data_IF_576334553072
#
_entry.id   IF_576334553072
#
_cell.length_a   1.000
_cell.length_b   1.000
_cell.length_c   1.000
_cell.angle_alpha   90.00
_cell.angle_beta   90.00
_cell.angle_gamma   90.00
#
_symmetry.space_group_name_H-M   'P 1'
#
loop_
_entity.id
_entity.type
_entity.pdbx_description
1 polymer ?
#
# COMPACT_ATOMS: atom_id res chain seq x y z
N UNK A 1 -22.23 -20.76 -44.55
CA UNK A 1 -21.12 -20.10 -45.19
C UNK A 1 -19.62 -21.37 -45.02
N UNK A 2 -19.49 -21.63 -46.21
CA UNK A 2 -18.91 -22.63 -46.77
C UNK A 2 -17.89 -23.60 -46.01
N UNK A 3 -18.42 -25.06 -46.33
CA UNK A 3 -17.65 -26.02 -45.82
C UNK A 3 -16.87 -26.51 -46.75
N UNK A 4 -15.71 -26.74 -47.12
CA UNK A 4 -14.72 -27.75 -48.02
C UNK A 4 -14.80 -29.09 -47.29
N UNK A 5 -15.13 -30.03 -47.94
CA UNK A 5 -14.63 -31.52 -47.75
C UNK A 5 -13.95 -31.70 -48.23
N UNK A 6 -12.62 -31.53 -48.31
CA UNK A 6 -11.78 -32.19 -49.41
C UNK A 6 -11.05 -33.79 -49.12
N UNK A 7 -11.98 -34.82 -49.72
CA UNK A 7 -11.60 -36.20 -50.13
C UNK A 7 -10.51 -36.39 -51.28
N UNK A 8 -9.40 -36.57 -51.20
CA UNK A 8 -7.99 -37.21 -51.41
C UNK A 8 -8.01 -38.43 -50.68
N UNK A 9 -7.70 -39.23 -52.04
CA UNK A 9 -7.33 -40.90 -51.94
C UNK A 9 -5.92 -40.94 -51.86
N UNK A 10 -5.34 -40.94 -50.99
CA UNK A 10 -4.49 -40.78 -50.02
C UNK A 10 -3.28 -42.37 -50.31
N UNK A 11 -2.75 -42.89 -51.38
CA UNK A 11 -1.75 -43.99 -50.94
C UNK A 11 -1.60 -44.56 -49.50
N UNK A 12 -2.05 -45.70 -49.24
CA UNK A 12 -1.91 -45.96 -47.75
C UNK A 12 -0.34 -46.35 -47.25
N UNK A 13 0.26 -46.19 -48.27
CA UNK A 13 1.92 -46.23 -48.51
C UNK A 13 2.39 -45.04 -48.52
N UNK A 14 2.17 -43.97 -48.70
CA UNK A 14 2.34 -42.88 -49.37
C UNK A 14 1.83 -41.89 -47.24
N UNK A 15 1.05 -42.15 -47.54
CA UNK A 15 0.24 -41.89 -45.81
C UNK A 15 1.02 -42.05 -44.67
N UNK A 16 1.55 -43.63 -44.71
CA UNK A 16 1.92 -44.25 -43.96
C UNK A 16 3.75 -43.93 -43.76
N UNK A 17 4.13 -43.16 -44.55
CA UNK A 17 5.36 -42.95 -44.57
C UNK A 17 5.09 -41.21 -44.03
N UNK A 18 4.41 -40.44 -44.72
CA UNK A 18 4.10 -39.16 -44.08
C UNK A 18 3.82 -38.98 -42.77
N UNK A 19 3.08 -39.90 -42.14
CA UNK A 19 2.65 -40.19 -40.44
C UNK A 19 3.95 -40.27 -39.93
N UNK A 20 4.81 -41.41 -40.31
CA UNK A 20 6.33 -41.81 -39.72
C UNK A 20 6.85 -40.67 -39.99
N UNK A 21 7.16 -39.83 -40.71
CA UNK A 21 8.40 -39.15 -40.49
C UNK A 21 7.23 -37.35 -40.17
N UNK A 22 5.99 -37.31 -39.77
CA UNK A 22 5.36 -36.43 -38.86
C UNK A 22 6.01 -37.16 -37.35
N UNK A 23 5.41 -38.24 -37.26
CA UNK A 23 5.96 -38.77 -35.51
C UNK A 23 7.28 -38.68 -35.53
N UNK A 24 8.52 -38.72 -36.45
CA UNK A 24 9.55 -38.85 -35.69
C UNK A 24 9.59 -37.10 -35.91
N UNK A 25 8.98 -36.16 -36.75
CA UNK A 25 9.54 -34.77 -36.45
C UNK A 25 8.99 -34.74 -35.24
N UNK A 26 7.81 -34.38 -34.61
CA UNK A 26 6.42 -35.23 -33.67
C UNK A 26 7.70 -35.01 -32.00
N UNK A 27 8.51 -36.09 -32.22
CA UNK A 27 8.99 -36.73 -31.15
C UNK A 27 10.77 -36.18 -31.63
N UNK A 28 11.17 -35.16 -32.35
CA UNK A 28 12.22 -34.41 -32.22
C UNK A 28 12.12 -33.58 -31.53
N UNK A 29 10.94 -32.84 -31.87
CA UNK A 29 10.62 -31.30 -31.31
C UNK A 29 10.43 -31.19 -29.68
N UNK A 30 10.16 -32.22 -29.18
CA UNK A 30 9.70 -32.65 -27.58
C UNK A 30 10.84 -32.08 -26.56
N UNK A 31 12.33 -32.19 -27.15
CA UNK A 31 13.17 -31.81 -26.24
C UNK A 31 13.39 -29.91 -26.31
N UNK A 32 12.67 -29.45 -26.33
CA UNK A 32 12.66 -28.22 -25.65
C UNK A 32 12.77 -28.43 -23.99
N UNK A 33 13.75 -28.53 -23.57
CA UNK A 33 14.45 -28.39 -22.31
C UNK A 33 13.94 -27.47 -21.84
N UNK A 34 13.01 -27.45 -21.06
CA UNK A 34 12.79 -26.59 -20.17
C UNK A 34 13.95 -26.65 -19.31
N UNK A 35 14.27 -24.95 -19.52
CA UNK A 35 15.53 -23.98 -18.47
C UNK A 35 15.88 -24.99 -17.04
N UNK A 36 16.63 -25.76 -17.05
CA UNK A 36 16.36 -26.39 -15.59
C UNK A 36 16.39 -25.33 -15.24
N UNK A 37 15.92 -25.46 -13.67
CA UNK A 37 15.73 -24.63 -12.69
C UNK A 37 16.84 -24.48 -11.66
N UNK A 38 18.05 -25.27 -12.41
CA UNK A 38 19.11 -24.83 -11.79
C UNK A 38 20.25 -24.32 -12.61
N UNK A 39 20.03 -24.14 -14.08
CA UNK A 39 20.60 -23.06 -14.78
C UNK A 39 20.01 -21.99 -14.63
N UNK A 40 19.06 -21.62 -14.24
CA UNK A 40 18.45 -20.39 -13.76
C UNK A 40 19.29 -19.62 -12.81
N UNK A 41 19.40 -20.55 -11.58
CA UNK A 41 20.08 -20.10 -10.29
C UNK A 41 21.62 -20.05 -10.57
N UNK A 42 22.27 -20.96 -11.75
CA UNK A 42 23.45 -20.60 -12.11
C UNK A 42 23.55 -19.28 -12.84
N UNK A 43 22.79 -18.67 -13.53
CA UNK A 43 22.62 -17.92 -14.25
C UNK A 43 22.43 -16.42 -12.93
N UNK A 44 21.62 -16.94 -12.19
CA UNK A 44 21.18 -15.68 -11.25
C UNK A 44 22.54 -15.42 -10.21
N UNK A 45 23.33 -16.39 -9.90
CA UNK A 45 24.77 -16.42 -9.45
C UNK A 45 25.56 -16.21 -9.72
N UNK A 46 25.61 -16.26 -11.28
CA UNK A 46 26.86 -15.89 -12.13
C UNK A 46 26.67 -14.36 -12.49
N UNK A 47 25.71 -13.14 -12.06
CA UNK A 47 25.28 -11.96 -12.77
C UNK A 47 26.08 -11.78 -11.89
N UNK A 48 26.77 -10.40 -12.66
CA UNK A 48 27.48 -9.58 -11.34
C UNK A 48 26.71 -8.77 -11.00
N UNK A 49 25.41 -8.45 -11.23
CA UNK A 49 24.47 -7.30 -10.41
C UNK A 49 24.06 -7.78 -8.83
N UNK A 50 24.55 -9.70 -9.01
CA UNK A 50 24.08 -10.22 -7.48
C UNK A 50 25.41 -10.62 -6.40
N UNK A 51 26.65 -10.05 -7.30
CA UNK A 51 28.12 -10.29 -6.81
C UNK A 51 27.77 -9.58 -5.13
N UNK A 52 28.07 -10.53 -4.60
CA UNK A 52 27.73 -10.33 -2.62
C UNK A 52 26.68 -10.41 -2.10
N UNK A 53 25.78 -10.63 -2.73
CA UNK A 53 24.44 -10.85 -2.25
C UNK A 53 24.14 -12.61 -2.05
N UNK A 54 23.14 -12.51 -0.54
CA UNK A 54 22.35 -14.23 -0.39
C UNK A 54 20.72 -13.66 -1.31
N UNK A 55 21.12 -15.26 -1.82
CA UNK A 55 20.14 -15.49 -2.92
C UNK A 55 18.86 -16.73 -2.34
N UNK A 56 17.98 -16.62 -2.01
CA UNK A 56 17.02 -17.50 -1.79
C UNK A 56 16.07 -17.51 -2.65
N UNK A 57 15.48 -19.01 -3.40
CA UNK A 57 14.79 -18.85 -4.09
C UNK A 57 13.47 -20.08 -3.97
N UNK A 58 12.25 -20.12 -3.76
CA UNK A 58 11.42 -20.67 -3.58
C UNK A 58 10.09 -20.74 -4.56
N UNK A 59 10.04 -21.68 -5.26
CA UNK A 59 8.73 -22.03 -6.30
C UNK A 59 8.33 -23.14 -6.01
N UNK A 60 6.34 -23.36 -5.89
CA UNK A 60 5.91 -24.06 -5.22
C UNK A 60 4.65 -24.30 -6.28
N UNK A 61 4.39 -25.45 -6.34
CA UNK A 61 2.76 -25.54 -7.03
C UNK A 61 1.76 -25.28 -6.06
N UNK A 62 0.60 -24.28 -6.63
CA UNK A 62 -0.20 -24.01 -5.51
C UNK A 62 -1.13 -25.25 -5.19
N UNK A 63 -1.25 -25.83 -6.01
CA UNK A 63 -2.12 -27.50 -5.82
C UNK A 63 -1.92 -28.43 -4.71
N UNK A 64 -0.42 -28.57 -4.96
CA UNK A 64 0.22 -29.61 -4.23
C UNK A 64 1.16 -29.22 -2.84
N UNK A 65 1.62 -28.12 -3.11
CA UNK A 65 2.45 -27.08 -2.29
C UNK A 65 4.04 -27.71 -2.78
N UNK A 66 3.72 -28.37 -3.46
CA UNK A 66 5.34 -29.17 -3.93
C UNK A 66 6.54 -28.42 -4.30
N UNK A 67 7.42 -28.40 -3.84
CA UNK A 67 8.63 -27.61 -5.03
C UNK A 67 9.03 -27.38 -5.94
N UNK A 68 8.65 -26.85 -6.72
CA UNK A 68 9.08 -26.75 -8.03
C UNK A 68 10.83 -26.17 -8.28
N UNK A 69 11.22 -25.52 -7.38
CA UNK A 69 12.75 -24.69 -7.00
C UNK A 69 12.52 -24.43 -5.88
N UNK A 70 13.77 -25.06 -4.98
CA UNK A 70 14.21 -24.45 -4.04
C UNK A 70 15.52 -24.73 -3.75
N UNK A 71 15.86 -23.17 -3.16
CA UNK A 71 17.45 -22.73 -3.29
C UNK A 71 17.54 -22.03 -2.01
N UNK A 72 18.45 -22.54 -1.13
CA UNK A 72 18.52 -21.69 -0.11
C UNK A 72 17.58 -20.82 0.60
N UNK A 73 15.94 -22.02 0.70
CA UNK A 73 14.73 -21.47 0.82
C UNK A 73 14.85 -20.95 2.51
N UNK A 74 15.07 -21.66 2.79
CA UNK A 74 15.28 -21.89 4.61
C UNK A 74 16.41 -20.44 5.45
N UNK A 75 17.22 -20.19 4.49
CA UNK A 75 17.60 -18.57 4.94
C UNK A 75 17.10 -17.73 5.19
N UNK A 76 17.09 -16.87 6.46
CA UNK A 76 16.92 -15.98 7.16
C UNK A 76 16.89 -15.00 6.37
N UNK A 77 16.29 -13.70 5.57
CA UNK A 77 16.88 -12.39 5.25
C UNK A 77 15.70 -11.70 5.62
N UNK A 78 16.20 -10.33 5.32
CA UNK A 78 15.21 -9.09 5.55
C UNK A 78 14.42 -9.08 4.56
N UNK A 79 12.90 -9.14 4.59
CA UNK A 79 12.38 -9.18 3.32
C UNK A 79 11.38 -8.13 3.46
N UNK A 80 11.91 -7.28 3.69
CA UNK A 80 11.96 -5.68 3.01
C UNK A 80 9.63 -5.68 3.19
N UNK A 81 9.61 -4.83 1.86
CA UNK A 81 7.85 -4.98 2.11
C UNK A 81 7.15 -6.37 2.19
N UNK A 82 7.58 -7.29 1.68
CA UNK A 82 7.04 -8.32 1.48
C UNK A 82 6.85 -9.12 3.24
N UNK A 83 7.29 -8.58 4.23
CA UNK A 83 6.78 -8.52 5.31
C UNK A 83 5.15 -8.45 5.50
N UNK A 84 4.89 -7.38 4.51
CA UNK A 84 3.03 -6.61 4.74
C UNK A 84 2.26 -7.91 4.14
N UNK A 85 2.91 -9.32 3.48
CA UNK A 85 1.75 -10.28 3.30
C UNK A 85 1.66 -10.98 4.79
N UNK A 86 2.52 -11.14 6.00
CA UNK A 86 2.52 -11.52 7.16
C UNK A 86 1.39 -10.78 7.77
N UNK A 87 1.57 -9.68 8.03
CA UNK A 87 0.25 -8.60 8.76
C UNK A 87 -0.67 -8.43 8.00
N UNK A 88 -0.76 -8.44 6.60
CA UNK A 88 -2.08 -8.27 5.83
C UNK A 88 -3.39 -9.98 6.78
N UNK A 89 -2.52 -10.83 6.35
CA UNK A 89 -3.04 -12.60 6.71
C UNK A 89 -3.13 -12.52 8.05
N UNK A 90 -2.47 -11.70 8.77
CA UNK A 90 -2.85 -11.73 10.39
C UNK A 90 -3.59 -10.28 10.60
N UNK A 91 -3.85 -9.55 9.91
CA UNK A 91 -5.19 -8.73 10.06
C UNK A 91 -6.63 -9.29 9.49
N UNK A 92 -6.51 -9.91 8.25
CA UNK A 92 -7.64 -10.62 7.77
C UNK A 92 -8.17 -11.65 8.76
N UNK A 93 -7.22 -12.40 9.95
CA UNK A 93 -7.45 -13.65 10.42
C UNK A 93 -8.26 -12.51 11.98
N UNK A 94 -7.62 -12.27 12.07
CA UNK A 94 -8.13 -11.17 13.18
C UNK A 94 -9.59 -10.16 13.34
N UNK A 95 -9.71 -9.59 12.45
CA UNK A 95 -10.42 -8.53 11.93
C UNK A 95 -11.78 -8.96 10.82
N UNK A 96 -11.04 -9.44 10.53
CA UNK A 96 -12.09 -10.27 9.04
C UNK A 96 -11.55 -9.14 8.03
N UNK A 97 -12.10 -9.46 6.58
CA UNK A 97 -12.23 -8.64 5.34
C UNK A 97 -13.02 -7.72 5.39
N UNK A 98 -14.23 -7.64 5.46
CA UNK A 98 -15.27 -6.76 6.28
C UNK A 98 -15.40 -5.66 7.36
N UNK A 99 -13.77 -5.31 8.05
CA UNK A 99 -14.08 -4.90 9.31
C UNK A 99 -13.80 -3.61 8.46
N UNK A 100 -14.65 -2.31 9.33
CA UNK A 100 -14.53 -1.30 9.04
C UNK A 100 -14.12 -0.30 10.33
N UNK A 101 -13.08 0.23 10.51
CA UNK A 101 -13.01 1.28 11.81
C UNK A 101 -14.15 2.13 12.06
N UNK A 102 -14.54 2.50 13.25
CA UNK A 102 -15.15 3.64 13.71
C UNK A 102 -14.51 4.92 14.28
N UNK A 103 -14.96 6.02 13.86
CA UNK A 103 -14.70 6.89 14.52
C UNK A 103 -15.91 7.66 15.15
N UNK A 104 -16.29 7.24 16.63
CA UNK A 104 -17.44 8.37 16.87
C UNK A 104 -17.17 9.97 17.56
N UNK A 105 -18.70 10.13 17.49
CA UNK A 105 -18.59 11.72 17.94
C UNK A 105 -19.78 11.74 19.06
N UNK A 106 -19.13 12.00 20.18
CA UNK A 106 -19.91 12.41 21.58
C UNK A 106 -20.28 13.73 21.58
N UNK A 107 -20.99 14.15 22.85
CA UNK A 107 -20.93 15.15 23.66
C UNK A 107 -21.52 14.97 25.08
N UNK A 108 -20.52 15.91 25.82
CA UNK A 108 -21.11 15.32 27.37
C UNK A 108 -21.56 16.67 27.40
N UNK A 109 -22.40 16.64 28.53
CA UNK A 109 -23.31 17.79 29.37
C UNK A 109 -24.34 18.64 28.24
N UNK A 110 -25.15 19.68 28.51
CA UNK A 110 -26.32 19.79 27.86
C UNK A 110 -26.11 21.12 27.08
N UNK A 111 -27.11 21.07 25.80
CA UNK A 111 -27.35 22.14 25.00
C UNK A 111 -28.12 23.44 25.12
N UNK A 112 -27.39 24.60 25.75
CA UNK A 112 -28.51 25.50 26.36
C UNK A 112 -29.53 25.87 25.56
N UNK A 113 -30.95 26.85 25.49
CA UNK A 113 -31.44 27.23 24.72
C UNK A 113 -30.96 28.05 23.67
N UNK A 114 -29.76 28.60 23.99
CA UNK A 114 -29.00 29.43 22.77
C UNK A 114 -28.17 28.85 21.77
N UNK A 115 -28.37 27.54 22.28
CA UNK A 115 -27.33 26.88 21.41
C UNK A 115 -25.94 26.62 22.05
N UNK A 116 -25.65 26.77 23.33
CA UNK A 116 -24.39 26.61 23.52
C UNK A 116 -23.95 25.39 24.20
N UNK A 117 -23.38 24.62 24.28
CA UNK A 117 -23.08 22.81 24.41
C UNK A 117 -22.14 23.30 25.97
N UNK A 118 -22.98 23.28 27.19
CA UNK A 118 -21.35 23.24 28.53
C UNK A 118 -21.47 22.19 28.63
N UNK A 119 -20.16 22.01 28.18
CA UNK A 119 -19.37 20.47 28.40
C UNK A 119 -18.44 20.27 27.08
N UNK A 120 -17.93 19.19 27.29
CA UNK A 120 -16.83 18.43 25.85
C UNK A 120 -17.43 18.28 24.77
N UNK A 121 -16.39 18.18 23.42
CA UNK A 121 -16.71 17.71 22.77
C UNK A 121 -16.12 16.54 22.23
N UNK A 122 -16.58 15.25 22.01
CA UNK A 122 -15.26 14.24 21.92
C UNK A 122 -15.24 13.30 20.71
N UNK A 123 -13.81 13.10 20.12
CA UNK A 123 -13.90 12.49 19.03
C UNK A 123 -13.35 11.04 19.61
N UNK A 124 -13.72 9.94 19.39
CA UNK A 124 -13.33 8.40 20.18
C UNK A 124 -12.63 7.59 18.93
N UNK A 125 -11.77 7.42 18.52
CA UNK A 125 -11.08 6.57 17.28
C UNK A 125 -10.72 5.31 17.65
N UNK A 126 -11.06 4.47 16.89
CA UNK A 126 -10.74 2.81 16.69
C UNK A 126 -9.15 2.72 15.98
N UNK A 127 -9.11 4.08 15.45
CA UNK A 127 -7.35 3.67 15.05
C UNK A 127 -7.39 3.75 13.09
N UNK A 128 -8.67 4.34 13.09
CA UNK A 128 -8.83 4.17 11.41
C UNK A 128 -7.12 4.92 10.13
N UNK A 129 -6.73 4.14 9.94
CA UNK A 129 -5.85 4.74 8.97
C UNK A 129 -5.76 5.61 7.70
N UNK A 130 -6.93 5.57 8.01
CA UNK A 130 -7.61 6.47 6.34
C UNK A 130 -8.52 7.49 6.79
N UNK A 131 -8.12 8.16 7.68
CA UNK A 131 -9.15 9.03 8.23
C UNK A 131 -8.85 9.93 7.99
N UNK A 132 -9.76 11.16 7.16
CA UNK A 132 -9.49 12.39 6.64
C UNK A 132 -8.43 11.90 5.24
N UNK A 133 -7.93 10.58 4.49
CA UNK A 133 -6.90 10.99 3.90
C UNK A 133 -6.95 11.61 2.38
N UNK A 134 -6.02 12.02 2.03
CA UNK A 134 -6.23 12.80 0.54
C UNK A 134 -5.59 11.79 -0.72
N UNK A 135 -5.51 10.54 -0.06
CA UNK A 135 -4.63 9.58 -0.67
C UNK A 135 -5.98 8.91 -1.91
N UNK A 136 -5.78 8.63 -3.59
CA UNK A 136 -6.28 7.97 -4.37
C UNK A 136 -7.80 8.83 -4.17
N UNK A 137 -8.45 7.63 -4.20
CA UNK A 137 -10.35 7.53 -3.96
C UNK A 137 -10.67 7.47 -2.78
N UNK A 138 -10.19 7.93 -1.94
CA UNK A 138 -10.44 8.02 -0.29
C UNK A 138 -11.81 8.30 -0.42
N UNK A 139 -12.99 8.14 0.23
CA UNK A 139 -14.24 8.43 0.26
C UNK A 139 -14.56 9.21 1.04
N UNK A 140 -13.45 9.22 2.33
CA UNK A 140 -13.61 10.47 3.03
C UNK A 140 -12.40 11.12 3.32
N UNK A 141 -12.42 11.79 2.46
CA UNK A 141 -11.84 13.46 2.70
C UNK A 141 -11.89 14.06 3.78
N UNK A 142 -10.89 15.43 3.87
CA UNK A 142 -11.06 16.38 4.92
C UNK A 142 -12.44 16.89 4.50
N UNK A 143 -12.89 17.36 3.93
CA UNK A 143 -13.80 18.03 3.64
C UNK A 143 -15.36 17.31 3.98
N UNK A 144 -15.39 16.61 3.44
CA UNK A 144 -16.50 15.35 4.14
C UNK A 144 -16.42 15.17 5.93
N UNK A 145 -15.41 14.70 6.22
CA UNK A 145 -15.22 15.01 7.50
C UNK A 145 -15.94 15.95 8.63
N UNK A 146 -15.12 17.10 8.16
CA UNK A 146 -15.63 18.87 8.54
C UNK A 146 -17.71 18.69 8.44
N UNK A 147 -17.47 18.69 7.36
CA UNK A 147 -19.50 19.11 6.50
C UNK A 147 -19.77 18.03 7.72
N UNK A 148 -19.67 16.66 7.43
CA UNK A 148 -20.33 15.81 8.52
C UNK A 148 -20.43 16.23 10.10
N UNK A 149 -19.36 16.59 10.52
CA UNK A 149 -19.19 17.07 11.97
C UNK A 149 -20.12 18.33 12.24
N UNK A 150 -20.18 19.32 11.56
CA UNK A 150 -20.76 20.87 11.46
C UNK A 150 -22.14 20.61 10.66
N UNK A 151 -22.33 19.41 10.38
CA UNK A 151 -24.12 19.23 10.11
C UNK A 151 -24.39 18.49 11.25
N UNK A 152 -23.67 17.67 11.92
CA UNK A 152 -24.48 16.57 13.33
C UNK A 152 -24.39 17.54 14.33
N UNK A 153 -23.72 18.59 14.61
CA UNK A 153 -23.65 19.36 15.66
C UNK A 153 -24.74 20.46 15.61
N UNK A 154 -24.93 20.77 14.32
CA UNK A 154 -25.99 21.82 13.80
C UNK A 154 -27.34 21.53 14.04
N UNK A 155 -27.60 19.99 13.33
CA UNK A 155 -28.89 19.16 13.79
C UNK A 155 -29.20 18.92 15.30
N UNK A 156 -28.54 18.76 15.70
CA UNK A 156 -28.17 19.11 17.54
C UNK A 156 -29.03 20.62 18.33
N UNK A 157 -28.70 21.87 17.41
CA UNK A 157 -28.84 23.21 17.84
C UNK A 157 -27.20 23.66 18.50
N UNK A 158 -26.37 22.85 18.08
CA UNK A 158 -25.18 23.42 18.84
C UNK A 158 -24.48 24.30 17.69
N UNK A 159 -24.72 25.51 18.50
CA UNK A 159 -23.77 26.67 18.26
C UNK A 159 -22.51 27.17 18.25
N UNK A 160 -22.33 26.85 19.65
CA UNK A 160 -20.60 27.17 20.63
C UNK A 160 -20.81 26.34 21.21
N UNK A 161 -19.46 25.67 21.22
CA UNK A 161 -18.89 25.03 22.28
C UNK A 161 -18.38 25.64 23.62
N UNK A 162 -18.86 24.94 24.75
CA UNK A 162 -17.86 25.54 25.94
C UNK A 162 -17.57 24.60 26.97
N UNK A 163 -16.63 24.14 26.53
CA UNK A 163 -15.77 23.45 27.47
C UNK A 163 -14.47 22.60 26.20
N UNK A 164 -14.08 21.34 26.29
CA UNK A 164 -12.86 20.91 25.18
C UNK A 164 -13.53 20.42 24.04
N UNK A 165 -12.05 20.50 23.46
CA UNK A 165 -12.39 18.92 21.82
C UNK A 165 -11.87 17.96 22.80
N UNK A 166 -11.80 17.20 23.10
CA UNK A 166 -11.12 15.91 23.39
C UNK A 166 -11.10 14.65 22.67
N UNK A 167 -9.89 14.19 22.12
CA UNK A 167 -9.50 12.77 21.65
C UNK A 167 -9.36 11.74 22.63
N UNK A 168 -9.98 11.13 22.66
CA UNK A 168 -10.28 9.45 22.68
C UNK A 168 -9.81 8.72 22.22
N UNK A 169 -8.19 8.15 22.42
CA UNK A 169 -7.60 6.78 21.42
C UNK A 169 -7.59 6.23 22.11
N UNK A 170 -7.30 4.85 21.61
CA UNK A 170 -7.24 3.84 22.35
C UNK A 170 -5.71 3.78 22.64
N UNK A 171 -5.19 3.63 23.85
CA UNK A 171 -3.90 3.17 24.48
C UNK A 171 -3.53 2.27 23.90
N UNK A 172 -1.78 1.60 23.21
CA UNK A 172 -1.49 0.57 23.34
C UNK A 172 -0.31 -0.22 22.39
N UNK A 173 0.15 1.02 21.64
CA UNK A 173 1.41 0.64 20.95
C UNK A 173 2.20 1.50 20.53
N UNK A 174 3.61 1.79 20.60
CA UNK A 174 4.66 2.63 20.13
C UNK A 174 4.09 3.12 18.34
N UNK A 175 3.81 4.00 18.79
CA UNK A 175 3.67 4.70 17.45
C UNK A 175 4.71 4.38 16.04
N UNK A 176 6.05 4.62 16.25
CA UNK A 176 6.90 4.60 15.88
C UNK A 176 8.05 3.21 16.66
N UNK A 177 8.07 2.10 15.23
CA UNK A 177 8.88 0.90 15.62
C UNK A 177 10.56 1.14 16.17
N UNK A 178 10.87 1.04 17.38
CA UNK A 178 12.11 1.53 17.76
C UNK A 178 13.73 1.11 16.77
N UNK A 179 13.18 -0.20 15.88
CA UNK A 179 13.94 -0.36 14.91
C UNK A 179 13.97 0.87 13.39
N UNK A 180 13.34 1.86 13.64
CA UNK A 180 13.51 3.02 12.52
C UNK A 180 14.55 3.52 12.02
N UNK A 181 14.84 4.16 11.02
CA UNK A 181 15.74 5.12 11.56
C UNK A 181 15.48 6.49 11.73
N UNK A 182 16.01 7.17 12.60
CA UNK A 182 15.22 8.56 12.64
C UNK A 182 15.50 9.57 11.65
N UNK A 183 16.47 9.27 9.74
CA UNK A 183 16.41 10.12 8.81
C UNK A 183 14.85 9.73 8.47
N UNK A 184 13.87 8.64 8.56
CA UNK A 184 13.31 8.03 7.67
C UNK A 184 11.74 8.74 7.97
N UNK A 185 11.70 9.33 9.61
CA UNK A 185 10.68 9.61 10.43
C UNK A 185 9.96 10.88 9.74
N UNK A 186 10.69 11.75 9.11
CA UNK A 186 10.47 12.79 8.08
C UNK A 186 9.46 12.72 6.99
N UNK A 187 10.04 11.67 6.47
CA UNK A 187 8.92 10.78 4.95
C UNK A 187 7.72 10.41 5.27
N UNK A 188 7.07 10.26 4.14
CA UNK A 188 5.62 9.47 4.16
C UNK A 188 5.24 8.17 4.83
N UNK A 189 6.60 7.27 4.54
CA UNK A 189 6.55 6.00 4.82
C UNK A 189 7.07 5.86 6.00
N UNK A 190 7.48 7.05 6.61
CA UNK A 190 8.01 6.82 8.19
C UNK A 190 7.06 7.69 8.86
N UNK A 191 5.86 7.94 8.87
CA UNK A 191 4.49 8.26 9.55
C UNK A 191 5.03 7.19 10.73
N UNK A 192 4.41 7.87 11.99
CA UNK A 192 3.90 7.00 13.39
C UNK A 192 2.36 6.69 13.07
N UNK A 193 2.01 5.84 13.37
CA UNK A 193 1.05 4.96 13.88
C UNK A 193 0.61 5.47 15.37
N UNK A 194 -0.79 6.04 15.28
CA UNK A 194 -1.12 6.91 16.43
C UNK A 194 -2.65 6.14 16.61
N UNK A 195 -3.08 5.69 17.64
CA UNK A 195 -4.50 5.93 17.93
C UNK A 195 -5.61 6.36 17.20
N UNK A 196 -5.43 7.70 16.75
CA UNK A 196 -5.79 8.82 15.48
C UNK A 196 -4.58 9.47 15.33
N UNK A 197 -4.92 9.06 13.69
CA UNK A 197 -4.20 9.22 12.45
C UNK A 197 -4.81 10.41 11.68
N UNK A 198 -4.60 11.82 11.42
CA UNK A 198 -5.11 12.91 10.50
C UNK A 198 -4.64 12.78 9.47
N UNK A 199 -5.32 13.18 8.09
CA UNK A 199 -4.64 12.87 6.72
C UNK A 199 -3.40 11.90 6.71
N UNK A 200 -3.06 10.46 7.42
CA UNK A 200 -2.05 9.72 6.85
C UNK A 200 -0.70 9.94 7.88
N UNK A 201 -1.27 11.44 8.83
CA UNK A 201 0.04 11.81 9.50
C UNK A 201 1.10 12.87 8.71
N UNK A 202 0.45 12.89 7.18
CA UNK A 202 1.48 13.72 6.36
C UNK A 202 0.95 15.03 6.04
N UNK A 203 2.09 15.97 6.29
CA UNK A 203 1.78 17.23 5.34
C UNK A 203 2.46 17.65 4.13
N UNK A 204 2.14 18.58 3.50
CA UNK A 204 2.17 18.65 2.23
C UNK A 204 3.42 20.19 2.63
N UNK A 205 4.77 20.05 1.87
CA UNK A 205 5.23 21.57 1.47
C UNK A 205 5.11 22.10 0.22
N UNK A 206 4.82 23.00 0.00
CA UNK A 206 4.53 23.69 -1.32
C UNK A 206 5.89 24.74 -1.67
N UNK A 207 6.34 24.57 -2.70
CA UNK A 207 7.51 26.15 -2.66
C UNK A 207 6.98 26.74 -3.83
N UNK A 208 7.68 27.58 -4.04
CA UNK A 208 7.23 28.87 -4.98
C UNK A 208 8.69 28.90 -5.80
N UNK A 209 8.61 28.26 -6.91
CA UNK A 209 9.71 28.37 -7.53
C UNK A 209 10.17 30.01 -7.90
N UNK A 210 11.62 30.01 -7.95
CA UNK A 210 12.07 31.33 -8.54
C UNK A 210 12.40 31.41 -9.81
N UNK A 211 12.34 32.39 -10.52
CA UNK A 211 12.02 32.84 -12.11
C UNK A 211 13.57 32.59 -12.22
N UNK A 212 14.53 32.76 -11.97
CA UNK A 212 16.18 32.51 -12.19
C UNK A 212 16.35 31.42 -11.59
N UNK A 213 17.29 30.53 -12.05
CA UNK A 213 17.80 29.06 -12.03
C UNK A 213 18.89 29.74 -10.49
N UNK A 214 19.49 28.45 -9.75
CA UNK A 214 20.20 28.75 -8.89
C UNK A 214 19.68 29.60 -7.49
N UNK A 215 18.48 30.09 -7.44
CA UNK A 215 18.04 30.88 -6.37
C UNK A 215 17.35 30.23 -5.30
N UNK A 216 17.27 30.39 -4.20
CA UNK A 216 16.40 29.93 -3.30
C UNK A 216 15.14 29.64 -3.48
N UNK A 217 14.04 28.87 -3.52
CA UNK A 217 12.93 28.65 -3.12
C UNK A 217 12.20 28.95 -2.01
N UNK A 218 11.34 30.05 -2.51
CA UNK A 218 10.12 30.32 -0.96
C UNK A 218 9.73 29.33 -0.33
N UNK A 219 8.98 28.58 0.57
CA UNK A 219 8.08 27.88 1.60
C UNK A 219 6.87 28.86 0.78
N UNK A 220 6.05 28.51 0.35
CA UNK A 220 4.65 29.10 -0.36
C UNK A 220 3.48 29.25 1.22
N UNK A 221 3.17 27.91 0.97
CA UNK A 221 2.71 27.04 2.34
C UNK A 221 2.88 25.94 2.83
N UNK A 222 2.17 24.98 4.15
CA UNK A 222 1.95 23.84 4.19
C UNK A 222 0.86 23.69 4.72
N UNK A 223 0.75 22.36 4.08
CA UNK A 223 -0.68 22.07 3.79
C UNK A 223 -1.05 20.15 4.57
N UNK A 224 -1.66 20.49 6.09
CA UNK A 224 -2.25 21.20 6.27
C UNK A 224 -1.45 22.36 7.09
N UNK A 225 -2.38 23.57 7.68
CA UNK A 225 -1.20 24.33 8.40
C UNK A 225 -1.47 24.05 9.65
N UNK A 226 0.11 23.66 10.17
CA UNK A 226 0.60 23.14 11.54
C UNK A 226 1.13 23.81 12.37
N UNK A 227 0.38 24.60 13.52
CA UNK A 227 0.87 25.85 14.25
C UNK A 227 1.75 25.55 14.96
N UNK A 228 2.97 26.53 14.86
CA UNK A 228 4.33 26.03 15.69
C UNK A 228 5.26 25.52 14.76
N UNK A 229 4.61 24.88 13.93
CA UNK A 229 5.98 24.18 12.59
C UNK A 229 6.54 25.68 11.78
N UNK A 230 8.03 25.46 11.94
CA UNK A 230 8.70 26.26 11.66
C UNK A 230 10.00 25.13 10.28
N UNK A 231 10.03 26.22 9.40
CA UNK A 231 10.78 25.28 8.13
C UNK A 231 11.59 25.97 7.68
N UNK A 232 12.46 25.87 7.30
CA UNK A 232 13.16 27.08 6.41
C UNK A 232 13.89 26.06 5.16
N UNK A 233 13.57 26.57 4.08
CA UNK A 233 13.97 26.30 2.47
C UNK A 233 15.86 26.24 2.62
N UNK A 234 16.00 25.12 2.17
CA UNK A 234 17.52 24.73 1.42
C UNK A 234 17.00 24.50 -0.32
N UNK A 235 15.86 24.04 -0.79
CA UNK A 235 15.86 24.23 -2.00
C UNK A 235 16.43 25.36 -3.23
N UNK A 236 16.83 24.92 -4.31
CA UNK A 236 17.24 25.96 -5.12
C UNK A 236 15.92 25.65 -6.26
N UNK A 237 16.14 26.83 -7.37
CA UNK A 237 15.32 26.59 -8.54
C UNK A 237 16.20 25.68 -9.92
N UNK A 238 15.35 25.17 -9.97
CA UNK A 238 16.08 24.13 -10.95
C UNK A 238 16.00 24.88 -12.37
N UNK A 239 16.81 24.16 -13.61
CA UNK A 239 16.85 25.06 -14.89
C UNK A 239 15.18 24.94 -15.25
#
# INVERSE_FOLDING_TARGET
>A
MHFFILVTKFNPIILRKIIIIFWLVLTGLCNVSGQSADKLIQELRTSSALRGSVLGVQIVKLDSGNPVLSFQSETRMMPASTQKLLFTLAALDQLGADYVFNTKLFISGKISSSGTLKGDFLISSSGDPGFASNRGNAKMNVDLVFQTIHKTLNKLGVKQIDGNLVLQVQDGAEAVAGSWHWEDLSNYYGGGAWGFNFMENEYSVYFKQHPKVSQLCQIEKVVPEIPGLKLTSRVFSGP
#
